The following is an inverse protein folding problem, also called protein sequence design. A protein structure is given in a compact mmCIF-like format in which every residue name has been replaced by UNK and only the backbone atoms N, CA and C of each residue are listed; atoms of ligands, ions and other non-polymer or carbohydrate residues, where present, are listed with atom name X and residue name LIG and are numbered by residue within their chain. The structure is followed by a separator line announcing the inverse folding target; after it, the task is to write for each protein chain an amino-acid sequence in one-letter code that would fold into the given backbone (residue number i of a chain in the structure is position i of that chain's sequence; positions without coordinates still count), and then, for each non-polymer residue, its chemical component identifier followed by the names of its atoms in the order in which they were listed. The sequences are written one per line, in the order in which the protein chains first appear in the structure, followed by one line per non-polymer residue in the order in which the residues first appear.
data_IF_474870556844
#
_entry.id   IF_474870556844
#
_cell.length_a   1.000
_cell.length_b   1.000
_cell.length_c   1.000
_cell.angle_alpha   90.00
_cell.angle_beta   90.00
_cell.angle_gamma   90.00
#
_symmetry.space_group_name_H-M   'P 1'
#
loop_
_entity.id
_entity.type
_entity.pdbx_description
1 polymer ?
#
# COMPACT_ATOMS: atom_id res chain seq x y z
N UNK A 1 -7.98 1.49 -31.19
CA UNK A 1 -8.99 2.61 -31.14
C UNK A 1 -8.12 3.98 -30.51
N UNK A 2 -8.74 5.18 -31.16
CA UNK A 2 -8.45 6.25 -30.94
C UNK A 2 -9.42 7.25 -30.62
N UNK A 3 -9.84 7.65 -29.62
CA UNK A 3 -11.08 8.95 -29.22
C UNK A 3 -11.21 9.96 -29.82
N UNK A 4 -11.99 10.81 -31.02
CA UNK A 4 -12.05 11.20 -31.77
C UNK A 4 -10.78 13.07 -31.36
N UNK A 5 -11.52 12.95 -29.97
CA UNK A 5 -10.62 14.23 -29.22
C UNK A 5 -9.70 13.95 -28.33
N UNK A 6 -9.35 13.00 -27.96
CA UNK A 6 -8.27 12.30 -27.07
C UNK A 6 -6.57 12.82 -27.75
N UNK A 7 -5.70 13.37 -26.74
CA UNK A 7 -4.42 13.70 -27.13
C UNK A 7 -3.48 12.54 -26.63
N UNK A 8 -3.89 11.18 -25.85
CA UNK A 8 -3.23 10.69 -25.02
C UNK A 8 -4.18 9.44 -25.52
N UNK A 9 -3.59 8.00 -25.44
CA UNK A 9 -4.67 6.77 -25.33
C UNK A 9 -4.49 6.08 -23.89
N UNK A 10 -5.24 5.72 -23.65
CA UNK A 10 -5.07 5.60 -21.94
C UNK A 10 -5.80 3.44 -22.04
N UNK A 11 -5.01 2.83 -21.73
CA UNK A 11 -5.84 1.55 -21.81
C UNK A 11 -5.47 1.02 -20.08
N UNK A 12 -6.81 0.59 -19.45
CA UNK A 12 -6.68 0.45 -17.75
C UNK A 12 -7.05 -1.56 -17.96
N UNK A 13 -5.85 -2.28 -17.15
CA UNK A 13 -5.75 -3.47 -16.94
C UNK A 13 -6.29 -3.98 -15.90
N UNK A 14 -7.60 -4.21 -15.06
CA UNK A 14 -8.04 -4.50 -13.82
C UNK A 14 -7.90 -5.43 -13.50
N UNK A 15 -7.06 -6.12 -12.07
CA UNK A 15 -6.79 -7.06 -11.96
C UNK A 15 -5.95 -7.78 -12.29
N UNK A 16 -4.71 -6.83 -12.62
CA UNK A 16 -3.80 -7.65 -13.91
C UNK A 16 -2.62 -8.99 -13.17
N UNK A 17 -3.16 -8.95 -11.47
CA UNK A 17 -2.46 -10.32 -10.76
C UNK A 17 -2.75 -11.18 -11.34
N UNK A 18 -4.51 -11.49 -12.07
CA UNK A 18 -4.88 -12.24 -12.94
C UNK A 18 -4.58 -13.05 -13.78
N UNK A 19 -3.63 -12.34 -14.33
CA UNK A 19 -3.24 -12.30 -15.98
C UNK A 19 -2.31 -14.00 -16.15
N UNK A 20 -2.74 -14.61 -16.52
CA UNK A 20 -2.38 -15.88 -17.34
C UNK A 20 -0.95 -15.86 -17.82
N UNK A 21 -0.05 -16.67 -17.23
CA UNK A 21 1.53 -16.44 -18.20
C UNK A 21 1.41 -16.30 -19.53
N UNK A 22 0.67 -16.67 -20.18
CA UNK A 22 0.71 -16.22 -21.71
C UNK A 22 0.08 -15.26 -21.77
N UNK A 23 -0.66 -14.58 -21.44
CA UNK A 23 -0.99 -12.97 -21.31
C UNK A 23 -0.03 -12.16 -21.20
N UNK A 24 0.44 -12.24 -19.81
CA UNK A 24 1.45 -11.56 -19.06
C UNK A 24 2.89 -11.31 -19.98
N UNK A 25 3.20 -13.01 -20.59
CA UNK A 25 4.54 -13.02 -21.43
C UNK A 25 4.38 -11.94 -22.80
N UNK A 26 3.49 -12.15 -23.64
CA UNK A 26 2.48 -11.37 -24.63
C UNK A 26 2.43 -9.94 -24.35
N UNK A 27 2.32 -9.42 -23.27
CA UNK A 27 2.01 -7.90 -22.93
C UNK A 27 3.73 -7.30 -22.80
N UNK A 28 4.48 -8.25 -22.06
CA UNK A 28 6.18 -8.09 -22.31
C UNK A 28 6.80 -6.73 -23.64
N UNK A 29 6.48 -7.01 -24.44
CA UNK A 29 6.65 -6.01 -25.55
C UNK A 29 5.53 -5.04 -26.14
N UNK A 30 4.42 -4.87 -24.79
CA UNK A 30 3.78 -3.48 -25.36
C UNK A 30 4.22 -2.69 -23.93
N UNK A 31 4.58 -3.41 -22.78
CA UNK A 31 5.33 -2.80 -21.68
C UNK A 31 6.71 -2.09 -21.93
N UNK A 32 7.73 -2.85 -22.74
CA UNK A 32 8.65 -2.07 -23.45
C UNK A 32 8.67 -1.22 -24.56
N UNK A 33 7.82 -1.21 -25.15
CA UNK A 33 7.88 -0.44 -26.78
C UNK A 33 6.20 -0.12 -26.49
N UNK A 34 5.60 0.84 -25.52
CA UNK A 34 4.36 1.32 -25.41
C UNK A 34 3.93 2.11 -26.77
N UNK A 35 2.89 1.94 -27.27
CA UNK A 35 2.26 2.44 -28.04
C UNK A 35 2.21 4.42 -28.04
N UNK A 36 2.89 5.21 -28.83
CA UNK A 36 2.88 6.50 -28.79
C UNK A 36 2.02 7.50 -28.53
N UNK A 37 2.48 8.01 -27.70
CA UNK A 37 1.15 8.91 -26.89
C UNK A 37 0.43 7.60 -26.12
N UNK A 38 0.75 6.74 -25.59
CA UNK A 38 -0.24 6.26 -24.40
C UNK A 38 0.47 5.87 -23.11
N UNK A 39 -0.67 5.60 -22.51
CA UNK A 39 -0.97 5.59 -21.01
C UNK A 39 -1.35 3.83 -20.16
N UNK A 40 -0.81 3.06 -19.58
CA UNK A 40 -0.83 1.88 -19.20
C UNK A 40 -0.95 1.71 -18.00
N UNK A 41 -2.65 1.75 -17.36
CA UNK A 41 -3.20 1.58 -16.25
C UNK A 41 -2.83 0.20 -15.53
N UNK A 42 -2.29 -0.84 -14.82
CA UNK A 42 -2.75 -1.77 -14.04
C UNK A 42 -2.87 -2.22 -12.98
N UNK A 43 -3.70 -2.16 -12.90
CA UNK A 43 -4.36 -2.48 -11.06
C UNK A 43 -4.30 -3.93 -10.64
N UNK A 44 -3.67 -4.02 -9.19
CA UNK A 44 -3.94 -5.16 -8.42
C UNK A 44 -4.30 -4.71 -7.82
N UNK A 45 -4.82 -5.77 -6.70
CA UNK A 45 -5.34 -5.61 -5.61
C UNK A 45 -4.03 -6.85 -4.42
N UNK A 46 -3.22 -7.63 -5.58
CA UNK A 46 -1.51 -8.20 -4.96
C UNK A 46 -0.64 -8.25 -5.70
N UNK A 47 0.18 -6.65 -5.55
CA UNK A 47 1.06 -6.32 -6.54
C UNK A 47 2.30 -7.96 -6.55
N UNK A 48 2.31 -8.41 -5.21
CA UNK A 48 3.29 -9.43 -5.00
C UNK A 48 2.52 -11.05 -6.19
N UNK A 49 1.78 -10.99 -6.93
CA UNK A 49 1.73 -11.91 -7.79
C UNK A 49 1.85 -11.85 -9.15
N UNK A 50 1.85 -10.33 -9.00
CA UNK A 50 2.65 -10.12 -10.59
C UNK A 50 3.65 -10.52 -10.86
N UNK A 51 3.87 -10.79 -12.02
CA UNK A 51 5.86 -11.60 -12.49
C UNK A 51 6.60 -10.12 -12.33
N UNK A 52 7.78 -10.09 -11.39
CA UNK A 52 8.96 -9.36 -11.18
C UNK A 52 9.23 -8.72 -12.90
N UNK A 53 9.02 -9.44 -13.90
CA UNK A 53 9.43 -8.74 -15.57
C UNK A 53 8.27 -8.00 -15.46
N UNK A 54 6.65 -7.83 -15.19
CA UNK A 54 6.34 -6.68 -15.73
C UNK A 54 6.87 -5.76 -14.20
N UNK A 55 6.56 -6.15 -13.11
CA UNK A 55 6.94 -4.98 -12.19
C UNK A 55 7.57 -4.20 -12.65
N UNK A 56 9.60 -4.56 -12.92
CA UNK A 56 10.45 -3.83 -13.62
C UNK A 56 10.43 -2.94 -14.40
N UNK A 57 9.07 -2.92 -15.33
CA UNK A 57 9.03 -2.20 -16.41
C UNK A 57 8.08 -1.72 -16.34
N UNK A 58 7.03 -1.36 -14.60
CA UNK A 58 6.39 -0.59 -14.63
C UNK A 58 6.32 0.45 -13.61
N UNK A 59 5.99 1.46 -13.18
CA UNK A 59 6.19 2.62 -12.14
C UNK A 59 4.86 1.71 -11.10
N UNK A 60 5.24 1.61 -9.53
CA UNK A 60 4.30 1.69 -8.91
C UNK A 60 3.65 2.30 -8.12
N UNK A 61 2.75 2.32 -7.93
CA UNK A 61 2.08 3.79 -6.94
C UNK A 61 1.17 2.92 -6.38
N UNK A 62 1.54 2.63 -4.83
CA UNK A 62 0.96 2.21 -3.65
C UNK A 62 -0.65 3.09 -4.09
N UNK A 63 -1.90 2.22 -3.78
CA UNK A 63 -2.73 3.21 -3.29
C UNK A 63 -3.28 2.75 -1.76
N UNK A 64 -3.35 3.35 -1.16
CA UNK A 64 -3.26 3.38 0.25
C UNK A 64 -4.93 3.31 -0.35
N UNK A 65 -5.82 2.53 0.59
CA UNK A 65 -7.05 1.89 1.49
C UNK A 65 -8.04 3.02 1.39
N UNK A 66 -8.34 3.66 0.56
CA UNK A 66 -9.29 4.43 0.41
C UNK A 66 -10.20 5.15 1.81
N UNK A 67 -9.84 5.38 2.69
CA UNK A 67 -10.82 6.18 3.84
C UNK A 67 -10.85 5.28 4.33
N UNK A 68 -10.43 4.12 5.17
CA UNK A 68 -10.09 3.54 5.90
C UNK A 68 -9.88 4.32 6.58
N UNK A 69 -10.41 5.03 8.07
CA UNK A 69 -10.17 5.46 9.22
C UNK A 69 -9.51 3.96 10.14
N UNK A 70 -8.15 4.05 9.50
CA UNK A 70 -7.31 3.07 10.26
C UNK A 70 -6.17 4.00 10.92
N UNK A 71 -7.30 4.24 12.35
CA UNK A 71 -7.18 4.77 13.39
C UNK A 71 -7.23 6.08 13.88
N UNK A 72 -8.14 6.69 13.76
CA UNK A 72 -8.38 7.90 14.54
C UNK A 72 -7.89 7.77 15.65
N UNK A 73 -8.25 6.91 16.54
CA UNK A 73 -7.63 6.49 17.84
C UNK A 73 -6.51 6.51 18.42
N UNK A 74 -5.35 5.59 17.36
CA UNK A 74 -3.89 5.97 17.52
C UNK A 74 -3.44 7.70 16.58
N UNK A 75 -4.04 8.01 15.99
CA UNK A 75 -3.65 8.78 15.42
C UNK A 75 -3.70 9.95 16.09
N UNK A 76 -4.92 9.92 17.17
CA UNK A 76 -5.24 10.96 18.32
C UNK A 76 -4.11 10.72 19.62
N UNK A 77 -3.95 9.64 19.49
CA UNK A 77 -2.93 9.52 20.79
C UNK A 77 -1.49 10.19 20.82
N UNK A 78 -0.65 9.95 19.33
CA UNK A 78 0.20 10.55 18.64
C UNK A 78 -0.11 12.07 18.70
N UNK A 79 -1.13 12.23 18.28
CA UNK A 79 -0.94 14.19 18.05
C UNK A 79 -1.29 14.56 19.47
N UNK A 80 -1.81 13.87 20.88
CA UNK A 80 -1.59 14.65 21.85
C UNK A 80 -0.22 14.00 22.18
N UNK A 81 0.29 12.84 22.72
CA UNK A 81 1.94 12.74 22.65
C UNK A 81 2.96 14.43 21.93
N UNK A 82 2.15 14.69 20.77
CA UNK A 82 3.58 15.31 19.74
C UNK A 82 2.68 16.86 20.57
N UNK A 83 1.43 17.28 20.99
CA UNK A 83 1.18 18.69 21.27
C UNK A 83 2.20 18.54 22.84
N UNK A 84 1.89 17.95 23.46
CA UNK A 84 2.90 17.92 24.77
C UNK A 84 4.38 18.12 24.39
N UNK A 85 4.71 17.40 23.92
CA UNK A 85 6.13 17.57 23.22
C UNK A 85 6.50 19.30 23.16
N UNK A 86 5.31 19.17 21.91
CA UNK A 86 5.70 20.84 21.05
C UNK A 86 5.48 22.10 22.19
N UNK A 87 4.53 21.18 23.49
CA UNK A 87 4.70 22.84 24.37
C UNK A 87 5.68 23.14 25.09
N UNK A 88 6.49 21.90 25.45
CA UNK A 88 7.96 21.68 26.25
C UNK A 88 8.86 22.92 25.32
N UNK A 89 9.67 23.78 26.32
CA UNK A 89 10.29 24.79 25.88
C UNK A 89 11.79 24.73 26.04
N UNK A 90 12.27 23.14 26.81
CA UNK A 90 13.12 22.93 27.23
C UNK A 90 13.37 21.71 27.29
N UNK A 91 14.16 21.00 26.28
CA UNK A 91 14.55 19.36 25.73
C UNK A 91 15.26 18.99 26.66
N UNK A 92 14.89 18.05 27.99
CA UNK A 92 15.90 17.37 28.76
C UNK A 92 16.09 16.35 28.06
N UNK A 93 17.22 15.53 28.76
CA UNK A 93 17.30 14.41 28.48
C UNK A 93 16.40 13.30 28.99
N UNK A 94 15.94 13.85 30.42
CA UNK A 94 14.83 12.83 31.10
C UNK A 94 13.08 12.98 30.09
N UNK A 95 13.26 13.94 29.20
CA UNK A 95 12.06 14.31 28.48
C UNK A 95 12.17 13.62 27.08
N UNK A 96 13.20 13.80 26.48
CA UNK A 96 13.73 13.05 25.27
C UNK A 96 13.59 11.36 25.84
N UNK A 97 13.90 10.81 26.48
CA UNK A 97 13.75 9.16 27.20
C UNK A 97 11.99 8.92 27.68
N UNK A 98 11.66 9.95 28.37
CA UNK A 98 10.18 9.69 28.68
C UNK A 98 9.06 9.61 27.07
N UNK A 99 9.43 10.45 25.86
CA UNK A 99 8.84 10.46 24.89
C UNK A 99 8.81 9.30 23.99
N UNK A 100 10.24 9.16 24.35
CA UNK A 100 10.72 7.66 23.16
C UNK A 100 9.99 6.70 24.33
N UNK A 101 9.74 6.31 25.18
CA UNK A 101 9.65 5.04 25.62
C UNK A 101 7.77 5.34 25.77
N UNK A 102 7.22 6.37 25.56
CA UNK A 102 5.43 6.31 25.72
C UNK A 102 5.51 6.40 23.61
N UNK A 103 6.13 6.41 22.75
CA UNK A 103 6.41 6.43 21.44
C UNK A 103 6.68 4.85 21.18
N UNK A 104 7.67 4.37 21.84
CA UNK A 104 7.88 2.97 21.84
C UNK A 104 6.89 2.08 22.36
N UNK A 105 6.03 2.26 23.48
CA UNK A 105 4.63 1.84 23.69
C UNK A 105 4.04 1.60 22.84
N UNK A 106 3.43 3.19 22.34
CA UNK A 106 2.35 2.60 21.07
C UNK A 106 2.54 2.13 19.95
N UNK A 107 4.14 1.67 19.52
CA UNK A 107 4.21 1.36 18.93
C UNK A 107 4.47 -0.89 18.62
N UNK A 108 4.55 -0.48 20.01
CA UNK A 108 4.06 -2.35 20.20
C UNK A 108 3.09 -2.56 20.22
N UNK A 109 1.80 -1.96 20.86
CA UNK A 109 0.45 -1.93 20.94
C UNK A 109 0.31 -1.94 19.32
N UNK A 110 0.49 -0.89 18.80
CA UNK A 110 0.02 -1.11 16.91
C UNK A 110 0.24 -2.71 16.50
N UNK A 111 2.01 -2.75 16.61
CA UNK A 111 2.13 -4.11 16.18
C UNK A 111 1.45 -5.18 16.33
N UNK A 112 1.33 -5.37 17.81
CA UNK A 112 0.14 -6.55 18.54
C UNK A 112 -1.07 -6.65 17.74
N UNK A 113 -1.90 -5.74 17.49
CA UNK A 113 -3.50 -5.28 16.62
C UNK A 113 -2.87 -5.85 15.40
N UNK A 114 -1.96 -5.09 14.83
CA UNK A 114 -1.75 -5.56 12.98
C UNK A 114 -1.19 -6.99 12.86
N UNK A 115 -0.29 -7.42 14.01
CA UNK A 115 -0.03 -8.99 13.84
C UNK A 115 -1.84 -10.00 14.35
N UNK A 116 -2.28 -9.26 15.01
CA UNK A 116 -4.00 -10.18 15.74
C UNK A 116 -4.82 -10.15 14.65
N UNK A 117 -4.41 -8.47 13.60
CA UNK A 117 -6.19 -8.81 12.42
C UNK A 117 -5.53 -10.08 11.40
N UNK A 118 -3.61 -9.86 11.02
CA UNK A 118 -2.94 -10.74 9.99
C UNK A 118 -3.34 -12.21 10.39
N UNK A 119 -3.08 -12.50 11.73
CA UNK A 119 -3.10 -14.04 12.14
C UNK A 119 -4.93 -14.37 12.11
N UNK A 120 -5.73 -13.54 12.23
CA UNK A 120 -7.01 -13.43 12.06
C UNK A 120 -7.21 -13.83 10.89
N UNK A 121 -7.08 -12.76 9.63
CA UNK A 121 -7.21 -13.34 8.27
C UNK A 121 -6.84 -14.36 7.57
N UNK A 122 -5.75 -14.65 8.27
CA UNK A 122 -5.01 -16.03 7.82
C UNK A 122 -5.36 -17.18 8.07
N UNK A 123 -6.48 -16.82 9.12
CA UNK A 123 -6.99 -18.17 9.69
C UNK A 123 -8.22 -18.48 9.05
N UNK A 124 -9.28 -16.96 8.72
CA UNK A 124 -10.22 -17.34 7.74
C UNK A 124 -10.05 -17.59 6.49
N UNK A 125 -8.78 -17.34 5.81
CA UNK A 125 -8.73 -17.70 4.57
C UNK A 125 -8.04 -19.29 4.63
N UNK A 126 -7.30 -19.59 5.96
CA UNK A 126 -7.37 -21.19 5.54
C UNK A 126 -8.30 -22.44 5.97
N UNK A 127 -9.54 -21.54 6.51
CA UNK A 127 -10.77 -22.44 6.75
C UNK A 127 -11.66 -22.38 5.65
N UNK A 128 -11.61 -20.96 4.56
CA UNK A 128 -12.31 -21.12 3.37
C UNK A 128 -11.89 -21.95 2.04
N UNK A 129 -10.45 -22.66 2.47
CA UNK A 129 -9.82 -23.43 1.23
C UNK A 129 -10.03 -24.85 1.90
N UNK A 130 -10.46 -25.51 2.93
CA UNK A 130 -10.94 -26.46 3.58
C UNK A 130 -12.26 -26.93 3.33
N UNK A 131 -12.89 -26.26 2.57
CA UNK A 131 -14.27 -27.40 2.31
C UNK A 131 -14.22 -27.33 0.81
#
# INVERSE_FOLDING_TARGET
MRAVNSRRKVAIIPDADRLQSAAANAFLKTLEEPPNDSLLLLLSALPEALPDTIVSRCITIPLAPDGQEQSKHEQEKLVKLLQHASGERSWSVQFAYGLAQEFQRLLRALREDVKRKTDEALKQEQARYKD
#
